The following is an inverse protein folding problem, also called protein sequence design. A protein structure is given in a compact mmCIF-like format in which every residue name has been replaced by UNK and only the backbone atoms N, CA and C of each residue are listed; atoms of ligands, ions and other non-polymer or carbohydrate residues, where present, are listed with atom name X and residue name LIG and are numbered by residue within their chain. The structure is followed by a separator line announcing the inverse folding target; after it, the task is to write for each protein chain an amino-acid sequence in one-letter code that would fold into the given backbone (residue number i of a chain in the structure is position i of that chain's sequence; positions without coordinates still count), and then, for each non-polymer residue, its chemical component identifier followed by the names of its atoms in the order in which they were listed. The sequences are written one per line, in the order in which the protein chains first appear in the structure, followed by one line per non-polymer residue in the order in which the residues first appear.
data_IF_557684144302
#
_entry.id   IF_557684144302
#
_cell.length_a   1.000
_cell.length_b   1.000
_cell.length_c   1.000
_cell.angle_alpha   90.00
_cell.angle_beta   90.00
_cell.angle_gamma   90.00
#
_symmetry.space_group_name_H-M   'P 1'
#
loop_
_entity.id
_entity.type
_entity.pdbx_description
1 polymer ?
#
# COMPACT_ATOMS: atom_id res chain seq x y z
N UNK A 1 33.20 33.03 -22.49
CA UNK A 1 32.25 33.10 -21.89
C UNK A 1 31.36 32.78 -22.09
N UNK A 2 30.42 31.71 -21.91
CA UNK A 2 28.69 31.36 -22.31
C UNK A 2 27.93 31.72 -21.01
N UNK A 3 27.72 32.56 -20.81
CA UNK A 3 26.08 32.37 -19.19
C UNK A 3 25.12 31.21 -19.82
N UNK A 4 25.37 30.23 -19.06
CA UNK A 4 24.20 29.56 -18.81
C UNK A 4 22.48 30.06 -17.80
N UNK A 5 21.51 30.29 -18.41
CA UNK A 5 20.63 30.77 -17.83
C UNK A 5 20.32 29.47 -16.90
N UNK A 6 19.44 30.29 -15.36
CA UNK A 6 18.87 29.07 -14.46
C UNK A 6 17.87 29.05 -15.19
N UNK A 7 17.18 27.35 -15.39
CA UNK A 7 15.90 27.09 -15.43
C UNK A 7 14.69 27.62 -14.33
N UNK A 8 13.18 26.90 -15.30
CA UNK A 8 12.36 27.92 -14.42
C UNK A 8 11.56 27.18 -13.09
N UNK A 9 13.08 25.87 -12.79
CA UNK A 9 12.73 25.51 -11.43
C UNK A 9 13.79 25.88 -10.34
N UNK A 10 13.48 27.04 -9.74
CA UNK A 10 13.41 27.70 -8.63
C UNK A 10 14.36 26.62 -7.65
N UNK A 11 15.00 26.96 -6.35
CA UNK A 11 14.94 25.85 -5.62
C UNK A 11 14.79 27.01 -4.37
N UNK A 12 13.48 26.29 -3.93
CA UNK A 12 12.51 26.80 -2.81
C UNK A 12 13.30 25.85 -1.26
N UNK A 13 14.03 26.30 -0.48
CA UNK A 13 14.30 25.28 0.63
C UNK A 13 13.18 25.68 1.00
N UNK A 14 12.81 24.35 1.74
CA UNK A 14 11.67 23.40 2.39
C UNK A 14 11.96 23.79 3.89
N UNK A 15 12.01 24.91 4.44
CA UNK A 15 11.94 25.13 6.23
C UNK A 15 10.60 24.02 6.60
N UNK A 16 11.32 23.11 7.43
CA UNK A 16 10.58 22.04 7.95
C UNK A 16 9.54 22.73 9.20
N UNK A 17 8.29 23.15 8.98
CA UNK A 17 7.24 23.84 10.51
C UNK A 17 6.69 22.09 11.65
N UNK A 18 7.19 22.25 12.38
CA UNK A 18 6.82 21.59 13.58
C UNK A 18 5.32 21.01 13.47
N UNK A 19 4.93 20.65 13.87
CA UNK A 19 3.79 19.36 14.90
C UNK A 19 2.46 20.43 14.81
N UNK A 20 1.07 19.55 14.43
CA UNK A 20 0.10 20.30 14.31
C UNK A 20 -0.69 18.98 14.06
N UNK A 21 -0.84 17.86 15.03
CA UNK A 21 -2.16 16.75 14.42
C UNK A 21 -3.60 17.42 14.42
N UNK A 22 -3.87 17.99 13.35
CA UNK A 22 -5.08 18.66 12.84
C UNK A 22 -5.20 17.68 11.61
N UNK A 23 -6.38 16.79 11.51
CA UNK A 23 -6.91 16.16 10.11
C UNK A 23 -7.26 17.70 9.42
N UNK A 24 -6.56 17.83 8.12
CA UNK A 24 -6.90 18.42 7.09
C UNK A 24 -7.71 17.86 6.19
N UNK A 25 -8.59 17.39 6.69
CA UNK A 25 -9.77 16.67 5.49
C UNK A 25 -10.38 18.06 4.41
N UNK A 26 -9.50 18.54 4.08
CA UNK A 26 -9.86 19.67 3.36
C UNK A 26 -9.94 19.21 1.28
N UNK A 27 -10.73 18.56 1.39
CA UNK A 27 -11.42 18.53 0.06
C UNK A 27 -11.33 19.32 -1.14
N UNK A 28 -9.96 18.40 -1.45
CA UNK A 28 -9.96 19.50 -3.03
C UNK A 28 -10.75 19.02 -3.91
N UNK A 29 -11.44 20.13 -4.03
CA UNK A 29 -12.50 20.24 -5.11
C UNK A 29 -11.81 20.30 -6.56
N UNK A 30 -11.87 19.45 -7.04
CA UNK A 30 -11.07 19.07 -8.31
C UNK A 30 -12.22 19.77 -9.68
N UNK A 31 -11.74 20.71 -10.27
CA UNK A 31 -12.41 21.95 -11.12
C UNK A 31 -12.23 20.94 -12.10
N UNK A 32 -14.02 20.68 -11.91
CA UNK A 32 -14.58 19.80 -13.51
C UNK A 32 -14.47 20.81 -14.79
N UNK A 33 -13.27 19.66 -15.65
CA UNK A 33 -12.65 20.23 -16.78
C UNK A 33 -13.53 19.39 -17.68
N UNK A 34 -14.90 20.38 -18.52
CA UNK A 34 -15.73 20.08 -19.28
C UNK A 34 -15.52 18.75 -19.99
N UNK A 35 -15.96 17.63 -19.72
CA UNK A 35 -16.23 16.51 -20.40
C UNK A 35 -17.37 15.80 -20.58
N UNK A 36 -18.35 15.54 -21.24
CA UNK A 36 -19.58 15.09 -21.46
C UNK A 36 -19.74 13.85 -20.92
N UNK A 37 -19.14 13.29 -19.74
CA UNK A 37 -19.10 12.15 -18.96
C UNK A 37 -20.14 12.24 -17.62
N UNK A 38 -21.47 11.27 -18.14
CA UNK A 38 -22.79 11.87 -16.42
C UNK A 38 -22.32 10.31 -15.69
N UNK A 39 -21.12 10.59 -15.43
CA UNK A 39 -20.75 9.49 -14.88
C UNK A 39 -20.51 10.14 -12.97
N UNK A 40 -21.19 9.61 -12.12
CA UNK A 40 -20.60 10.05 -10.63
C UNK A 40 -19.60 9.82 -10.28
N UNK A 41 -18.14 9.81 -9.39
CA UNK A 41 -17.29 9.34 -8.87
C UNK A 41 -17.99 8.94 -7.52
N UNK A 42 -17.94 7.93 -7.32
CA UNK A 42 -17.82 7.56 -5.90
C UNK A 42 -16.65 7.01 -4.86
N UNK A 43 -17.02 7.75 -3.88
CA UNK A 43 -15.62 7.20 -2.36
C UNK A 43 -16.18 5.79 -2.44
N UNK A 44 -15.29 4.63 -1.97
CA UNK A 44 -15.96 3.23 -1.25
C UNK A 44 -16.12 3.62 -0.14
N UNK A 45 -17.32 3.05 0.73
CA UNK A 45 -17.11 2.59 2.08
C UNK A 45 -15.72 1.84 2.55
N UNK A 46 -14.88 1.94 3.82
CA UNK A 46 -14.18 1.15 4.42
C UNK A 46 -14.30 -0.23 3.77
N UNK A 47 -15.50 -0.79 4.16
CA UNK A 47 -15.60 -2.57 3.38
C UNK A 47 -15.31 -2.49 2.47
N UNK A 48 -16.36 -1.45 1.39
CA UNK A 48 -15.85 -1.69 0.02
C UNK A 48 -14.48 -1.91 -0.83
N UNK A 49 -13.36 -0.38 -0.13
CA UNK A 49 -11.90 -0.65 -0.40
C UNK A 49 -11.61 -1.90 0.10
N UNK A 50 -11.70 -2.70 1.37
CA UNK A 50 -11.05 -3.40 1.92
C UNK A 50 -11.84 -4.77 0.71
N UNK A 51 -12.50 -4.74 0.84
CA UNK A 51 -13.43 -6.21 -0.37
C UNK A 51 -12.32 -6.03 -1.74
N UNK A 52 -12.21 -4.63 -2.20
CA UNK A 52 -11.46 -5.07 -3.87
C UNK A 52 -10.04 -5.02 -3.48
N UNK A 53 -9.30 -4.71 -2.48
CA UNK A 53 -8.58 -4.64 -2.10
C UNK A 53 -8.17 -5.82 -1.88
N UNK A 54 -8.69 -6.57 -1.02
CA UNK A 54 -8.37 -7.87 -0.54
C UNK A 54 -8.17 -8.91 -2.39
N UNK A 55 -9.14 -8.56 -3.01
CA UNK A 55 -9.23 -9.84 -4.36
C UNK A 55 -8.33 -9.36 -5.13
N UNK A 56 -7.16 -8.77 -5.16
CA UNK A 56 -6.21 -7.93 -6.03
C UNK A 56 -4.71 -9.05 -5.92
N UNK A 57 -4.52 -9.12 -6.77
CA UNK A 57 -3.34 -10.23 -6.91
C UNK A 57 -1.87 -9.74 -6.70
N UNK A 58 -1.75 -8.43 -7.58
CA UNK A 58 -0.59 -7.70 -6.72
C UNK A 58 -0.45 -6.37 -5.99
N UNK A 59 -0.10 -5.86 -4.84
CA UNK A 59 -0.40 -4.50 -4.35
C UNK A 59 1.07 -3.85 -4.67
N UNK A 60 0.96 -2.27 -4.88
CA UNK A 60 2.27 -1.40 -5.07
C UNK A 60 2.52 -1.21 -3.71
N UNK A 61 3.50 -1.30 -3.06
CA UNK A 61 3.92 -0.76 -1.96
C UNK A 61 4.61 0.33 -2.15
N UNK A 62 4.47 1.12 -1.49
CA UNK A 62 5.01 2.54 -0.82
C UNK A 62 5.67 2.45 0.38
N UNK A 63 7.05 2.93 -0.21
CA UNK A 63 8.06 3.07 1.05
C UNK A 63 8.65 4.38 1.33
N UNK A 64 9.12 4.95 2.26
CA UNK A 64 9.52 6.36 2.54
C UNK A 64 10.77 6.68 3.36
N UNK A 65 12.28 5.86 3.17
CA UNK A 65 13.45 6.21 4.64
C UNK A 65 13.60 7.82 4.68
N UNK A 66 14.59 7.85 5.14
CA UNK A 66 15.38 9.13 6.09
C UNK A 66 15.52 10.10 5.20
N UNK A 67 16.04 9.91 3.68
CA UNK A 67 15.80 11.14 2.90
C UNK A 67 14.68 11.61 1.99
N UNK A 68 13.73 10.83 2.61
CA UNK A 68 12.57 11.39 1.72
C UNK A 68 12.46 10.98 0.50
N UNK A 69 12.89 9.81 -0.35
CA UNK A 69 12.40 9.41 -2.04
C UNK A 69 11.85 8.67 -1.44
N UNK A 70 10.72 8.53 -2.11
CA UNK A 70 10.21 7.85 -2.26
C UNK A 70 10.06 6.31 -3.22
N UNK A 71 9.78 5.23 -2.35
CA UNK A 71 9.91 3.56 -3.29
C UNK A 71 8.50 3.26 -3.63
N UNK A 72 8.21 2.66 -4.61
CA UNK A 72 7.00 1.63 -5.22
C UNK A 72 7.13 0.93 -5.84
N UNK A 73 6.97 -0.32 -5.09
CA UNK A 73 7.44 -1.63 -5.79
C UNK A 73 6.38 -2.32 -5.60
N UNK A 74 5.77 -3.17 -6.64
CA UNK A 74 4.71 -4.78 -6.63
C UNK A 74 5.42 -5.55 -5.20
N UNK A 75 4.28 -5.97 -5.14
CA UNK A 75 4.57 -6.57 -3.86
C UNK A 75 3.24 -8.21 -4.08
N UNK A 76 3.31 -9.36 -3.69
CA UNK A 76 2.04 -10.35 -3.52
C UNK A 76 2.00 -10.21 -2.13
N UNK A 77 0.49 -10.32 -1.71
CA UNK A 77 0.12 -10.04 -0.34
C UNK A 77 -0.97 -10.91 0.18
N UNK A 78 -1.50 -10.74 1.54
CA UNK A 78 -2.36 -11.36 1.76
C UNK A 78 -2.98 -10.67 2.78
N UNK A 79 -4.57 -10.51 3.03
CA UNK A 79 -5.02 -9.61 3.82
C UNK A 79 -5.44 -10.71 5.05
N UNK A 80 -5.02 -10.82 6.34
CA UNK A 80 -5.35 -11.86 7.46
C UNK A 80 -5.36 -11.49 8.17
N UNK A 81 -6.01 -12.73 9.46
CA UNK A 81 -6.00 -12.19 10.88
C UNK A 81 -5.06 -13.26 11.18
N UNK A 82 -3.85 -12.59 11.87
CA UNK A 82 -2.85 -13.04 12.02
C UNK A 82 -2.88 -14.00 13.65
N UNK A 83 -3.69 -13.78 14.83
CA UNK A 83 -4.24 -14.41 15.91
C UNK A 83 -4.83 -15.51 15.25
N UNK A 84 -6.23 -15.49 14.14
CA UNK A 84 -6.43 -16.93 13.70
C UNK A 84 -5.31 -17.62 12.80
N UNK A 85 -4.34 -17.07 12.43
CA UNK A 85 -2.74 -17.70 11.61
C UNK A 85 -2.23 -18.03 12.51
N UNK A 86 -2.71 -18.53 14.01
CA UNK A 86 -1.70 -19.16 15.33
C UNK A 86 -0.60 -18.29 15.29
N UNK A 87 -0.41 -16.98 15.34
CA UNK A 87 0.26 -15.73 15.46
C UNK A 87 0.07 -15.82 17.05
N UNK A 88 1.05 -15.37 18.05
CA UNK A 88 0.73 -14.98 19.39
C UNK A 88 -0.24 -14.21 19.50
N UNK A 89 -1.16 -13.76 20.74
CA UNK A 89 -1.75 -12.64 20.85
C UNK A 89 -0.32 -11.54 20.76
N UNK A 90 -0.29 -10.41 19.49
CA UNK A 90 0.37 -9.00 19.79
C UNK A 90 0.05 -9.03 21.63
N UNK A 91 1.01 -8.06 22.04
CA UNK A 91 0.38 -7.35 23.75
C UNK A 91 -1.15 -6.52 22.86
N UNK A 92 -1.68 -6.59 24.87
CA UNK A 92 -2.99 -5.94 24.62
C UNK A 92 -3.49 -5.06 23.87
N UNK A 93 -4.52 -5.18 22.64
CA UNK A 93 -5.15 -4.27 21.87
C UNK A 93 -4.35 -4.95 20.04
N UNK A 94 -3.55 -5.56 19.97
CA UNK A 94 -3.01 -6.18 18.92
C UNK A 94 -4.23 -5.96 17.53
N UNK A 95 -3.89 -5.65 16.44
CA UNK A 95 -5.57 -5.82 15.33
C UNK A 95 -5.04 -6.88 15.11
N UNK A 96 -6.24 -7.60 14.92
CA UNK A 96 -6.51 -8.79 14.48
C UNK A 96 -5.97 -8.95 12.60
N UNK A 97 -6.53 -7.61 12.37
CA UNK A 97 -6.65 -7.96 11.14
C UNK A 97 -5.10 -7.15 10.60
N UNK A 98 -4.26 -7.84 9.17
CA UNK A 98 -2.75 -7.26 8.65
C UNK A 98 -3.18 -7.74 7.43
N UNK A 99 -2.53 -6.88 6.71
CA UNK A 99 -1.64 -6.81 5.17
C UNK A 99 -0.35 -7.55 5.40
N UNK A 100 -0.20 -8.57 4.69
CA UNK A 100 1.30 -9.59 4.77
C UNK A 100 1.98 -9.72 4.05
N UNK A 101 3.34 -9.44 4.00
CA UNK A 101 4.16 -10.06 2.32
C UNK A 101 5.00 -10.75 2.57
N UNK A 102 5.99 -11.31 2.00
CA UNK A 102 7.07 -12.04 2.26
C UNK A 102 8.28 -11.62 1.04
N UNK A 103 9.48 -11.51 1.32
CA UNK A 103 10.26 -11.30 -0.05
C UNK A 103 10.49 -12.08 -0.35
N UNK A 104 10.31 -12.81 -1.63
CA UNK A 104 10.20 -13.70 -2.48
C UNK A 104 11.61 -13.92 -2.97
N UNK A 105 12.12 -15.47 -3.31
CA UNK A 105 13.23 -15.62 -4.44
C UNK A 105 13.85 -15.60 -5.77
N UNK A 106 13.07 -14.69 -6.25
CA UNK A 106 12.68 -14.05 -7.42
C UNK A 106 14.53 -13.03 -7.89
N UNK A 107 15.29 -13.72 -9.15
CA UNK A 107 16.54 -13.14 -8.88
C UNK A 107 16.50 -11.77 -8.83
N UNK A 108 17.00 -10.81 -7.97
CA UNK A 108 17.24 -9.66 -7.55
C UNK A 108 18.78 -9.06 -8.36
N UNK A 109 18.63 -8.60 -9.24
CA UNK A 109 19.80 -8.14 -9.95
C UNK A 109 20.65 -7.05 -8.57
N UNK A 110 19.51 -6.43 -8.04
CA UNK A 110 19.71 -5.10 -7.56
C UNK A 110 19.70 -5.19 -6.04
N UNK A 111 20.37 -4.23 -4.90
CA UNK A 111 19.85 -4.05 -3.63
C UNK A 111 18.23 -3.35 -3.66
N UNK A 112 17.87 -3.21 -4.66
CA UNK A 112 16.03 -2.70 -4.78
C UNK A 112 15.12 -3.43 -3.31
N UNK A 113 15.67 -4.91 -3.09
CA UNK A 113 14.68 -6.02 -2.64
C UNK A 113 15.13 -5.45 -0.99
N UNK A 114 16.21 -5.12 -0.87
CA UNK A 114 17.14 -4.48 0.45
C UNK A 114 16.58 -3.06 1.01
N UNK A 115 16.14 -2.20 0.24
CA UNK A 115 15.46 -0.94 0.30
C UNK A 115 14.29 -0.31 0.46
N UNK A 116 13.44 -1.26 0.42
CA UNK A 116 12.19 -1.16 1.08
C UNK A 116 12.26 -1.46 2.66
N UNK A 117 13.01 -2.56 3.18
CA UNK A 117 13.09 -3.02 4.43
C UNK A 117 14.22 -1.99 4.84
N UNK A 118 14.98 -1.49 4.74
CA UNK A 118 15.70 -0.34 5.41
C UNK A 118 14.53 0.76 5.00
N UNK A 119 14.09 1.44 4.56
CA UNK A 119 12.89 2.29 4.42
C UNK A 119 11.97 2.17 5.56
N UNK A 120 11.11 0.82 5.72
CA UNK A 120 10.68 -0.05 7.00
C UNK A 120 11.29 0.46 7.80
N UNK A 121 12.22 0.23 8.11
CA UNK A 121 12.95 0.17 9.53
C UNK A 121 13.70 1.50 10.12
N UNK A 122 13.38 2.30 8.62
CA UNK A 122 13.53 3.76 8.93
C UNK A 122 12.44 4.54 9.98
N UNK A 123 11.64 4.42 8.98
CA UNK A 123 10.19 4.58 8.84
C UNK A 123 8.60 4.12 8.41
N UNK A 124 7.92 3.56 9.60
CA UNK A 124 7.16 2.38 9.57
C UNK A 124 6.09 2.77 8.62
N UNK A 125 5.90 4.05 8.46
CA UNK A 125 4.79 4.43 7.51
C UNK A 125 4.54 3.94 6.67
N UNK A 126 3.62 3.21 5.60
CA UNK A 126 3.37 2.56 4.18
C UNK A 126 1.71 2.32 3.92
N UNK A 127 1.95 2.74 2.64
CA UNK A 127 0.78 2.79 2.03
C UNK A 127 0.86 1.67 0.60
N UNK A 128 -0.45 0.37 0.70
CA UNK A 128 -0.15 -0.22 -0.25
C UNK A 128 -1.14 0.17 -1.23
N UNK A 129 -1.72 -0.02 -2.89
CA UNK A 129 -2.31 0.09 -3.60
C UNK A 129 -2.69 -0.95 -4.58
N UNK A 130 -4.08 -1.03 -4.34
CA UNK A 130 -4.35 -2.39 -5.54
C UNK A 130 -5.53 -1.59 -6.36
N UNK A 131 -5.62 -1.31 -7.80
CA UNK A 131 -6.53 -0.68 -8.67
C UNK A 131 -6.60 -1.74 -9.87
N UNK A 132 -7.22 -0.75 -10.88
CA UNK A 132 -7.71 -1.59 -11.90
C UNK A 132 -8.04 0.10 -12.96
N UNK A 133 -7.38 -0.22 -13.55
CA UNK A 133 -7.68 0.95 -14.86
C UNK A 133 -7.20 0.50 -16.63
N UNK A 134 -7.86 0.53 -16.96
CA UNK A 134 -8.60 0.37 -18.78
C UNK A 134 -9.09 1.44 -19.05
N UNK A 135 -8.71 1.18 -20.33
CA UNK A 135 -9.51 2.42 -21.99
C UNK A 135 -11.07 2.60 -21.38
N UNK A 136 -11.76 1.93 -20.80
CA UNK A 136 -13.60 1.88 -20.12
C UNK A 136 -13.47 2.64 -19.15
N UNK A 137 -13.69 3.95 -18.76
CA UNK A 137 -13.49 4.77 -17.59
C UNK A 137 -14.55 4.13 -16.75
N UNK A 138 -15.53 3.67 -17.11
CA UNK A 138 -16.81 3.31 -16.10
C UNK A 138 -16.31 1.94 -15.29
N UNK A 139 -15.30 1.23 -15.63
CA UNK A 139 -14.71 0.37 -14.74
C UNK A 139 -13.93 0.31 -14.25
N UNK A 140 -13.20 2.27 -14.23
CA UNK A 140 -11.68 2.42 -12.64
C UNK A 140 -12.52 2.34 -11.67
N UNK A 141 -11.04 2.15 -10.49
CA UNK A 141 -11.12 1.78 -9.57
C UNK A 141 -9.94 1.31 -8.95
N UNK A 142 -10.03 2.00 -7.91
CA UNK A 142 -8.44 1.94 -6.90
C UNK A 142 -8.85 1.41 -5.23
N UNK A 143 -8.42 0.90 -4.54
CA UNK A 143 -8.30 0.55 -3.66
C UNK A 143 -6.81 0.34 -2.41
N UNK A 144 -7.03 1.66 -1.52
CA UNK A 144 -5.34 1.75 -0.50
C UNK A 144 -5.70 1.39 0.64
N UNK A 145 -4.92 0.97 1.31
CA UNK A 145 -4.49 0.90 2.74
C UNK A 145 -3.15 1.22 3.74
N UNK A 146 -3.62 2.21 4.00
CA UNK A 146 -2.87 3.07 4.62
C UNK A 146 -1.89 1.99 6.43
N UNK A 147 -0.97 2.06 6.79
CA UNK A 147 -0.67 1.14 7.79
C UNK A 147 0.80 1.52 8.39
N UNK A 148 1.17 0.79 9.71
CA UNK A 148 2.57 0.84 10.20
C UNK A 148 2.85 -0.43 9.77
N UNK A 149 4.16 -1.02 8.96
CA UNK A 149 4.87 -1.76 8.28
C UNK A 149 6.11 -2.15 9.35
N UNK A 150 5.86 -3.68 9.76
CA UNK A 150 7.19 -3.90 10.51
C UNK A 150 7.97 -5.03 9.89
N UNK A 151 8.97 -5.65 10.28
CA UNK A 151 9.69 -6.62 9.58
C UNK A 151 9.67 -7.90 10.12
N UNK A 152 9.70 -8.61 9.83
CA UNK A 152 9.59 -10.11 10.79
C UNK A 152 10.72 -11.18 10.13
N UNK A 153 11.37 -11.81 10.74
CA UNK A 153 12.90 -12.93 10.44
C UNK A 153 12.05 -13.91 10.44
N UNK A 154 12.67 -15.13 9.82
CA UNK A 154 12.41 -16.19 9.27
C UNK A 154 11.82 -17.21 10.44
N UNK A 155 12.39 -17.29 12.00
CA UNK A 155 12.42 -17.25 13.35
C UNK A 155 11.48 -17.07 14.06
N UNK A 156 10.36 -15.79 13.93
CA UNK A 156 9.38 -15.59 14.25
C UNK A 156 8.51 -16.17 14.07
N UNK A 157 7.30 -16.25 15.31
CA UNK A 157 6.07 -17.68 14.93
C UNK A 157 5.24 -16.57 13.98
N UNK A 158 5.39 -15.11 13.29
CA UNK A 158 4.54 -14.38 13.02
C UNK A 158 4.94 -14.44 11.14
N UNK A 159 6.07 -15.13 11.07
CA UNK A 159 6.27 -15.22 9.75
C UNK A 159 6.08 -16.92 9.21
N UNK A 160 5.69 -17.92 9.93
CA UNK A 160 5.03 -18.81 9.45
C UNK A 160 3.82 -18.29 9.11
N UNK A 161 2.87 -18.08 10.17
CA UNK A 161 1.48 -17.35 10.06
C UNK A 161 1.22 -16.40 8.63
N UNK A 162 2.54 -15.75 8.15
CA UNK A 162 2.30 -14.88 7.18
C UNK A 162 2.83 -16.04 5.67
N UNK A 163 3.80 -16.56 6.16
CA UNK A 163 3.76 -17.57 4.96
C UNK A 163 2.40 -18.74 4.41
N UNK A 164 1.88 -18.98 5.35
CA UNK A 164 0.87 -19.79 5.52
C UNK A 164 -0.37 -19.32 4.89
N UNK A 165 -0.56 -17.99 5.10
CA UNK A 165 -1.84 -17.27 4.72
C UNK A 165 -1.31 -17.02 3.23
N UNK A 166 -0.17 -16.46 2.58
CA UNK A 166 0.59 -16.38 1.31
C UNK A 166 0.54 -17.56 0.61
N UNK A 167 0.76 -18.79 1.36
CA UNK A 167 0.75 -20.66 0.36
C UNK A 167 -0.77 -20.64 -0.16
N UNK A 168 -2.07 -20.03 0.85
CA UNK A 168 -3.16 -19.95 0.79
C UNK A 168 -3.94 -19.57 -0.42
N UNK A 169 -3.19 -18.42 -0.93
CA UNK A 169 -3.31 -17.75 -1.74
C UNK A 169 -2.82 -17.86 -3.23
N UNK A 170 -1.39 -18.15 -3.16
CA UNK A 170 -0.67 -17.88 -4.55
C UNK A 170 -0.20 -19.63 -4.76
N UNK A 171 -0.53 -20.51 -5.56
CA UNK A 171 -0.13 -21.68 -6.14
C UNK A 171 1.54 -22.01 -5.71
N UNK A 172 2.30 -21.09 -6.30
CA UNK A 172 3.49 -21.20 -6.40
C UNK A 172 4.79 -21.24 -4.86
N UNK A 173 3.81 -20.29 -4.00
CA UNK A 173 4.24 -20.40 -2.58
C UNK A 173 3.65 -21.61 -1.95
N UNK A 174 2.73 -22.34 -2.36
CA UNK A 174 2.75 -23.73 -1.94
C UNK A 174 4.26 -24.40 -2.19
N UNK A 175 4.33 -24.67 -3.43
CA UNK A 175 5.44 -25.31 -3.79
C UNK A 175 7.02 -24.63 -3.81
N UNK A 176 7.35 -23.59 -3.68
CA UNK A 176 8.42 -22.87 -3.41
C UNK A 176 8.21 -21.65 -2.18
N UNK A 177 7.94 -22.21 -1.23
CA UNK A 177 7.34 -21.12 0.36
C UNK A 177 8.90 -20.11 0.14
N UNK A 178 8.16 -18.64 0.24
CA UNK A 178 9.36 -17.62 0.13
C UNK A 178 10.25 -17.68 1.63
N UNK A 179 10.60 -17.65 1.74
CA UNK A 179 11.96 -17.94 2.88
C UNK A 179 12.79 -16.36 3.29
N UNK A 180 12.26 -15.55 2.70
CA UNK A 180 12.94 -13.94 3.14
C UNK A 180 12.12 -13.07 4.16
N UNK A 181 12.75 -12.35 4.72
CA UNK A 181 11.32 -11.49 5.62
C UNK A 181 10.26 -11.21 5.58
N UNK A 182 9.76 -11.57 6.34
CA UNK A 182 8.41 -10.79 5.98
C UNK A 182 8.06 -9.85 6.40
N UNK A 183 6.92 -8.72 5.76
CA UNK A 183 6.69 -7.14 6.38
C UNK A 183 5.03 -7.71 6.38
N UNK A 184 4.62 -6.91 7.55
CA UNK A 184 3.47 -7.26 8.26
C UNK A 184 3.04 -5.71 8.58
N UNK A 185 1.90 -5.73 8.06
CA UNK A 185 1.24 -4.13 8.43
C UNK A 185 0.18 -3.98 9.11
N UNK A 186 0.10 -3.38 9.73
CA UNK A 186 -1.05 -3.38 11.01
C UNK A 186 -1.45 -1.72 10.92
N UNK A 187 -2.62 -1.59 11.96
CA UNK A 187 -3.29 0.07 11.97
C UNK A 187 -3.92 0.21 10.73
N UNK A 188 -4.75 -0.52 10.37
CA UNK A 188 -4.75 0.02 8.86
C UNK A 188 -6.48 0.48 8.40
N UNK A 189 -5.46 1.65 7.88
CA UNK A 189 -6.74 2.75 7.34
C UNK A 189 -7.18 2.29 5.60
N UNK A 190 -8.44 1.82 5.25
CA UNK A 190 -8.53 2.01 4.00
C UNK A 190 -9.50 2.78 3.37
N UNK A 191 -9.21 3.34 2.28
CA UNK A 191 -9.85 4.23 1.73
C UNK A 191 -9.97 3.25 -0.15
N UNK A 192 -10.77 4.37 -0.63
CA UNK A 192 -11.12 3.98 -2.09
C UNK A 192 -11.87 4.60 -3.12
N UNK A 193 -11.86 4.62 -4.30
CA UNK A 193 -12.27 5.33 -5.49
C UNK A 193 -13.04 4.14 -6.38
N UNK A 194 -13.93 4.34 -7.07
CA UNK A 194 -14.41 3.72 -8.20
C UNK A 194 -15.23 4.84 -8.77
N UNK A 195 -15.14 4.40 -10.07
CA UNK A 195 -16.09 5.24 -11.00
C UNK A 195 -17.63 4.32 -10.78
N UNK A 196 -18.62 5.07 -10.89
CA UNK A 196 -20.09 4.77 -10.43
C UNK A 196 -21.34 5.53 -11.18
N UNK A 197 -21.25 4.20 -12.04
CA UNK A 197 -22.66 4.43 -13.39
C UNK A 197 -23.94 5.18 -12.55
N UNK A 198 -24.53 6.17 -13.16
CA UNK A 198 -25.34 7.15 -12.62
C UNK A 198 -26.83 5.82 -12.84
N UNK A 199 -26.61 4.78 -13.16
CA UNK A 199 -28.03 3.63 -13.43
C UNK A 199 -28.32 3.27 -11.88
N UNK A 200 -27.17 3.41 -11.09
CA UNK A 200 -27.57 1.88 -10.07
C UNK A 200 -28.01 2.09 -8.87
N UNK A 201 -28.83 3.61 -8.79
CA UNK A 201 -29.73 3.93 -7.79
C UNK A 201 -31.04 4.03 -7.93
N UNK A 202 -31.60 2.70 -8.08
CA UNK A 202 -33.38 2.55 -8.22
C UNK A 202 -33.38 1.72 -7.43
#
# INVERSE_FOLDING_TARGET
MSTRRPGPWGTSPWTGGRSGDAEDDREVAWVEAGGRGTGATVRLSTREARERFAAGRVARLATSGPGGQPLVVPVTFAVTDLAAAGAPPGGRGAPAEAVVSIVDHKPKSTSTGLRRLRDIAANPRVSLLVDHYEDDWERLWWARVDGLARIVLADEAEHAATRAALAARYAQYRQVPPGGPAIIVTGLRWSGWAYADAGAGG
#
